data_IF_359758540341
#
_entry.id   IF_359758540341
#
_cell.length_a   1.000
_cell.length_b   1.000
_cell.length_c   1.000
_cell.angle_alpha   90.00
_cell.angle_beta   90.00
_cell.angle_gamma   90.00
#
_symmetry.space_group_name_H-M   'P 1'
#
loop_
_entity.id
_entity.type
_entity.pdbx_description
1 polymer ?
#
# COMPACT_ATOMS: atom_id res chain seq x y z
N UNK A 1 -0.02 22.63 -7.61
CA UNK A 1 0.74 21.19 -7.47
C UNK A 1 2.49 21.62 -7.99
N UNK A 2 3.51 21.19 -7.30
CA UNK A 2 4.77 21.09 -7.53
C UNK A 2 5.16 20.31 -8.86
N UNK A 3 5.98 20.79 -9.50
CA UNK A 3 6.59 19.92 -11.11
C UNK A 3 7.36 18.82 -10.53
N UNK A 4 7.80 19.30 -9.31
CA UNK A 4 8.55 17.67 -8.51
C UNK A 4 7.60 16.51 -8.67
N UNK A 5 6.26 17.27 -7.57
CA UNK A 5 5.38 16.31 -7.62
C UNK A 5 4.85 15.33 -8.93
N UNK A 6 4.48 16.32 -9.83
CA UNK A 6 4.13 15.87 -11.25
C UNK A 6 5.16 15.03 -11.69
N UNK A 7 5.93 14.64 -11.74
CA UNK A 7 7.02 13.75 -12.03
C UNK A 7 6.97 12.66 -11.50
N UNK A 8 6.25 12.66 -10.27
CA UNK A 8 6.29 11.35 -9.82
C UNK A 8 5.31 10.60 -9.78
N UNK A 9 4.12 11.25 -10.68
CA UNK A 9 2.89 11.09 -11.39
C UNK A 9 2.78 10.08 -12.67
N UNK A 10 4.27 10.38 -13.12
CA UNK A 10 4.42 9.08 -14.26
C UNK A 10 3.72 7.56 -14.05
N UNK A 11 3.67 7.24 -15.30
CA UNK A 11 2.75 6.07 -15.30
C UNK A 11 2.94 5.11 -16.49
N UNK A 12 3.59 4.03 -16.53
CA UNK A 12 4.12 3.51 -17.39
C UNK A 12 2.71 2.41 -17.59
N UNK A 13 2.43 2.90 -18.91
CA UNK A 13 1.12 1.94 -19.34
C UNK A 13 0.89 0.09 -19.33
N UNK A 14 2.13 -0.62 -18.92
CA UNK A 14 2.52 -1.63 -18.31
C UNK A 14 2.17 -1.82 -17.10
N UNK A 15 1.94 -1.17 -16.08
CA UNK A 15 1.64 -1.12 -15.00
C UNK A 15 -0.02 -1.22 -14.46
N UNK A 16 -0.52 -1.92 -15.27
CA UNK A 16 -1.95 -1.90 -14.96
C UNK A 16 -2.53 -3.36 -14.14
N UNK A 17 -3.28 -3.21 -13.43
CA UNK A 17 -4.26 -2.11 -12.91
C UNK A 17 -3.01 -1.36 -11.36
N UNK A 18 -2.83 0.10 -11.85
CA UNK A 18 -2.13 0.68 -10.94
C UNK A 18 -3.04 1.71 -10.03
N UNK A 19 -2.67 1.79 -8.32
CA UNK A 19 -2.97 2.08 -7.29
C UNK A 19 -2.02 3.66 -7.50
N UNK A 20 -2.38 4.77 -7.32
CA UNK A 20 -1.65 6.00 -6.81
C UNK A 20 -2.10 6.29 -5.39
N UNK A 21 -1.02 6.27 -4.39
CA UNK A 21 -1.45 7.01 -3.02
C UNK A 21 -0.92 8.62 -2.82
N UNK A 22 -2.47 9.18 -2.05
CA UNK A 22 -2.38 10.35 -1.86
C UNK A 22 -2.08 10.21 -0.42
N UNK A 23 -1.51 11.38 0.13
CA UNK A 23 -1.33 11.43 1.75
C UNK A 23 -1.47 13.06 2.22
N UNK A 24 -2.28 13.47 3.05
CA UNK A 24 -2.65 14.90 3.25
C UNK A 24 -3.61 14.69 4.72
N UNK A 25 -3.32 15.97 5.07
CA UNK A 25 -3.64 16.20 6.74
C UNK A 25 -5.17 17.32 6.39
N UNK A 26 -5.17 18.14 5.80
CA UNK A 26 -6.37 18.71 5.49
C UNK A 26 -7.51 18.49 3.94
N UNK A 27 -8.99 18.41 4.65
CA UNK A 27 -9.64 17.59 3.27
C UNK A 27 -9.69 18.49 2.20
N UNK A 28 -9.52 19.66 2.15
CA UNK A 28 -9.64 20.71 0.93
C UNK A 28 -8.52 20.27 -0.23
N UNK A 29 -7.47 19.98 0.84
CA UNK A 29 -5.88 19.78 0.02
C UNK A 29 -5.89 18.04 -0.48
N UNK A 30 -6.49 17.21 0.41
CA UNK A 30 -7.11 15.78 0.06
C UNK A 30 -7.35 15.53 -1.24
N UNK A 31 -8.97 16.17 -0.92
CA UNK A 31 -9.57 16.60 -2.28
C UNK A 31 -9.43 16.80 -3.84
N UNK A 32 -8.38 17.94 -3.37
CA UNK A 32 -7.85 18.62 -4.38
C UNK A 32 -6.73 17.64 -5.08
N UNK A 33 -5.79 16.89 -4.24
CA UNK A 33 -4.87 15.95 -4.74
C UNK A 33 -5.51 15.03 -5.52
N UNK A 34 -7.12 14.18 -4.83
CA UNK A 34 -7.71 13.13 -5.29
C UNK A 34 -8.09 13.63 -7.40
N UNK A 35 -8.54 14.32 -6.80
CA UNK A 35 -9.73 15.16 -8.38
C UNK A 35 -8.30 14.98 -9.20
N UNK A 36 -6.86 15.40 -8.61
CA UNK A 36 -6.23 15.81 -9.79
C UNK A 36 -5.61 14.34 -9.76
N UNK A 37 -5.47 13.42 -9.79
CA UNK A 37 -5.00 12.05 -9.82
C UNK A 37 -6.07 11.27 -10.69
N UNK A 38 -7.44 11.52 -10.30
CA UNK A 38 -8.59 11.03 -11.11
C UNK A 38 -8.79 11.84 -12.88
N UNK A 39 -8.58 12.83 -12.78
CA UNK A 39 -8.85 13.29 -13.96
C UNK A 39 -7.32 13.84 -15.00
N UNK A 40 -6.26 13.55 -14.14
CA UNK A 40 -4.81 13.64 -14.66
C UNK A 40 -3.89 12.88 -15.16
N UNK A 41 -3.97 11.55 -14.41
CA UNK A 41 -3.11 10.37 -14.91
C UNK A 41 -4.13 9.29 -15.22
N UNK A 42 -3.68 8.36 -15.56
CA UNK A 42 -3.99 6.92 -15.93
C UNK A 42 -4.45 5.77 -14.95
N UNK A 43 -3.86 6.37 -13.57
CA UNK A 43 -3.99 5.38 -12.73
C UNK A 43 -6.03 4.84 -12.31
N UNK A 44 -5.96 3.32 -12.17
CA UNK A 44 -7.47 3.09 -12.02
C UNK A 44 -7.81 3.41 -10.83
N UNK A 45 -6.95 3.24 -9.41
CA UNK A 45 -7.16 3.40 -8.11
C UNK A 45 -6.70 4.68 -7.40
N UNK A 46 -7.16 5.03 -6.69
CA UNK A 46 -6.76 6.33 -5.78
C UNK A 46 -6.91 5.68 -4.29
N UNK A 47 -5.39 5.69 -3.87
CA UNK A 47 -5.21 4.82 -2.30
C UNK A 47 -4.81 5.92 -1.49
N UNK A 48 -5.22 6.46 -0.49
CA UNK A 48 -5.26 7.21 0.79
C UNK A 48 -4.35 6.81 1.85
N UNK A 49 -2.88 7.20 2.06
CA UNK A 49 -2.35 6.87 3.39
C UNK A 49 -2.77 7.30 4.62
N UNK A 50 -2.68 6.12 5.34
CA UNK A 50 -3.54 6.41 6.54
C UNK A 50 -2.40 5.76 7.17
N UNK A 51 -1.17 5.35 7.11
CA UNK A 51 -0.28 4.41 7.76
C UNK A 51 0.64 4.58 7.87
N UNK A 52 1.56 5.50 7.23
CA UNK A 52 3.05 6.51 7.10
C UNK A 52 3.39 7.13 8.64
N UNK A 53 4.38 6.22 9.50
CA UNK A 53 4.00 6.54 10.95
C UNK A 53 5.53 7.76 10.94
N UNK A 54 6.24 8.14 9.72
CA UNK A 54 6.55 9.18 10.33
C UNK A 54 6.61 10.76 10.64
N UNK A 55 7.17 11.32 11.49
CA UNK A 55 7.21 12.45 12.21
C UNK A 55 6.46 13.64 11.68
N UNK A 56 7.08 13.66 10.00
CA UNK A 56 7.16 14.53 9.63
C UNK A 56 5.80 14.83 8.80
N UNK A 57 4.79 13.13 8.73
CA UNK A 57 3.53 13.26 8.37
C UNK A 57 2.78 13.36 9.39
N UNK A 58 3.09 12.41 10.33
CA UNK A 58 1.82 12.55 11.70
C UNK A 58 2.29 13.94 12.35
N UNK A 59 3.07 15.02 12.13
CA UNK A 59 2.63 16.24 12.61
C UNK A 59 2.22 17.19 11.66
N UNK A 60 1.99 16.90 10.82
CA UNK A 60 0.76 17.75 9.80
C UNK A 60 -0.45 16.63 9.75
N UNK A 61 -0.92 16.20 11.27
CA UNK A 61 -2.47 15.53 11.05
C UNK A 61 -2.33 14.84 10.17
N UNK A 62 -1.75 14.21 9.41
CA UNK A 62 -1.71 12.89 8.29
C UNK A 62 -0.88 11.43 8.47
N UNK A 63 -1.40 10.90 7.51
CA UNK A 63 -0.97 9.03 7.60
C UNK A 63 -1.31 8.28 9.16
N UNK A 64 -1.07 7.81 9.68
CA UNK A 64 -0.66 7.14 10.82
C UNK A 64 -1.60 7.77 12.15
N UNK A 65 -1.27 9.40 11.94
CA UNK A 65 -2.35 9.94 12.76
C UNK A 65 -4.27 9.92 12.99
N UNK A 66 -4.14 9.74 11.71
CA UNK A 66 -6.35 9.18 11.90
C UNK A 66 -6.25 7.75 12.40
N UNK A 67 -5.62 7.07 12.55
CA UNK A 67 -5.49 5.76 13.19
C UNK A 67 -5.99 6.40 14.40
N UNK A 68 -6.12 7.50 15.66
CA UNK A 68 -6.59 7.36 16.74
C UNK A 68 -8.36 8.27 16.53
N UNK A 69 -8.75 8.22 14.85
CA UNK A 69 -10.24 8.81 15.05
C UNK A 69 -10.94 8.26 13.66
N UNK A 70 -11.94 7.32 14.39
CA UNK A 70 -12.39 6.65 12.84
C UNK A 70 -13.55 7.93 11.77
N UNK A 71 -14.21 8.63 13.45
CA UNK A 71 -14.85 9.80 12.54
C UNK A 71 -14.01 11.08 11.59
N UNK A 72 -12.83 10.71 11.83
CA UNK A 72 -12.09 11.78 11.35
C UNK A 72 -12.23 10.57 9.86
N UNK A 73 -11.88 9.76 10.25
CA UNK A 73 -12.14 9.05 9.36
C UNK A 73 -12.77 8.90 7.93
N UNK A 74 -14.00 8.53 8.13
CA UNK A 74 -14.93 8.36 7.72
C UNK A 74 -15.17 10.10 6.78
N UNK A 75 -15.37 10.99 7.93
CA UNK A 75 -15.06 12.26 7.02
C UNK A 75 -14.10 12.77 5.87
N UNK A 76 -13.03 12.17 5.51
CA UNK A 76 -11.57 12.13 4.85
C UNK A 76 -11.93 11.00 3.99
N UNK A 77 -12.18 10.38 3.73
CA UNK A 77 -13.03 8.95 2.55
C UNK A 77 -13.90 9.40 2.29
N UNK A 78 -15.14 9.95 3.00
CA UNK A 78 -16.39 10.31 2.49
C UNK A 78 -16.21 11.45 1.12
N UNK A 79 -15.40 12.37 2.00
CA UNK A 79 -15.20 13.70 1.13
C UNK A 79 -14.51 13.53 -0.13
N UNK A 80 -13.54 12.73 -0.18
CA UNK A 80 -12.40 11.99 -1.34
C UNK A 80 -13.35 10.89 -2.61
N UNK A 81 -14.08 10.49 -1.61
CA UNK A 81 -15.32 8.84 -2.53
C UNK A 81 -16.21 10.18 -3.17
N UNK A 82 -16.95 10.95 -2.74
CA UNK A 82 -18.05 12.13 -3.60
C UNK A 82 -17.53 12.91 -4.36
N UNK A 83 -15.84 12.82 -4.59
CA UNK A 83 -15.17 14.36 -5.34
C UNK A 83 -14.60 13.47 -6.57
N UNK A 84 -14.25 11.74 -6.75
CA UNK A 84 -13.96 11.33 -7.90
C UNK A 84 -14.67 10.15 -8.76
N UNK A 85 -14.00 9.76 -9.40
CA UNK A 85 -14.88 8.56 -10.26
C UNK A 85 -14.45 7.03 -10.33
N UNK A 86 -12.56 7.48 -9.67
CA UNK A 86 -12.03 6.10 -9.65
C UNK A 86 -12.38 5.49 -8.37
N UNK A 87 -12.33 4.47 -7.76
CA UNK A 87 -12.34 3.57 -6.63
C UNK A 87 -11.29 4.27 -5.55
N UNK A 88 -12.00 4.10 -4.35
CA UNK A 88 -10.96 5.06 -3.06
C UNK A 88 -10.60 3.96 -2.12
N UNK A 89 -9.29 3.18 -2.16
CA UNK A 89 -8.71 2.67 -1.23
C UNK A 89 -8.31 3.24 -0.07
N UNK A 90 -7.80 2.34 0.88
CA UNK A 90 -7.01 2.79 1.79
C UNK A 90 -5.69 1.74 2.74
N UNK A 91 -5.11 2.40 2.60
CA UNK A 91 -3.56 1.85 3.39
C UNK A 91 -3.68 1.90 4.64
N UNK A 92 -3.93 1.30 5.91
CA UNK A 92 -3.36 2.00 6.98
C UNK A 92 -2.81 0.80 7.57
N UNK A 93 -2.52 0.72 9.39
CA UNK A 93 -2.49 0.04 10.30
C UNK A 93 -2.91 -0.13 10.93
N UNK A 94 -2.51 -1.25 11.89
CA UNK A 94 -3.25 -1.96 12.84
C UNK A 94 -4.05 -0.75 14.17
N UNK A 95 -3.33 0.38 14.34
CA UNK A 95 -3.43 1.51 15.61
C UNK A 95 -1.99 2.30 15.57
N UNK A 96 -2.44 3.15 16.40
CA UNK A 96 -1.09 4.13 16.77
C UNK A 96 0.14 3.71 17.67
N UNK A 97 -0.70 2.66 18.91
CA UNK A 97 0.33 1.84 20.22
C UNK A 97 -1.16 0.89 20.25
N UNK A 98 -0.19 -0.15 21.29
CA UNK A 98 -0.97 -0.88 22.26
C UNK A 98 -1.80 -0.60 22.73
N UNK A 99 -1.56 0.33 23.41
CA UNK A 99 -3.36 1.17 24.13
C UNK A 99 -4.59 1.20 22.95
N UNK A 100 -4.34 1.63 21.40
CA UNK A 100 -5.10 2.33 20.67
C UNK A 100 -5.09 1.31 18.96
N UNK A 101 -5.48 0.10 19.53
CA UNK A 101 -5.45 -0.47 17.86
C UNK A 101 -6.87 -0.32 17.69
N UNK A 102 -7.42 0.38 16.82
CA UNK A 102 -8.82 0.69 16.37
C UNK A 102 -8.76 0.07 14.75
N UNK A 103 -8.15 -0.76 14.61
CA UNK A 103 -8.40 -1.51 13.09
C UNK A 103 -9.31 -1.65 12.71
N UNK A 104 -10.64 -2.17 13.45
CA UNK A 104 -11.88 -2.38 13.37
C UNK A 104 -12.50 -1.55 13.26
N UNK A 105 -12.44 -0.24 13.68
CA UNK A 105 -13.37 0.28 13.61
C UNK A 105 -13.28 1.35 12.69
N UNK A 106 -11.73 1.51 12.27
CA UNK A 106 -11.49 2.21 11.45
C UNK A 106 -11.78 1.64 9.76
N UNK A 107 -11.29 0.47 9.63
CA UNK A 107 -12.00 0.07 8.32
C UNK A 107 -13.56 -0.08 8.55
N UNK A 108 -14.23 -0.50 9.29
CA UNK A 108 -16.05 -0.23 9.28
C UNK A 108 -16.22 1.85 9.11
N UNK A 109 -15.65 2.50 9.34
CA UNK A 109 -15.42 4.03 9.03
C UNK A 109 -14.59 4.00 7.34
N UNK A 110 -13.94 3.47 6.94
CA UNK A 110 -13.64 3.31 5.65
C UNK A 110 -14.81 2.67 4.34
N UNK A 111 -15.71 1.86 4.69
CA UNK A 111 -16.72 1.14 4.46
C UNK A 111 -17.84 1.86 4.35
N UNK A 112 -17.88 2.27 5.39
CA UNK A 112 -19.64 3.73 5.53
C UNK A 112 -18.98 4.56 4.79
N UNK A 113 -17.93 4.93 5.19
CA UNK A 113 -17.54 6.33 3.65
C UNK A 113 -17.37 5.89 2.28
N UNK A 114 -17.78 4.84 2.27
CA UNK A 114 -17.52 4.36 0.82
C UNK A 114 -16.29 4.20 -0.08
N UNK A 115 -15.76 3.73 0.97
CA UNK A 115 -14.14 3.38 0.30
C UNK A 115 -13.85 1.52 -0.26
N UNK A 116 -13.45 2.04 -1.35
CA UNK A 116 -13.83 0.24 -2.06
C UNK A 116 -13.00 -0.93 -1.70
N UNK A 117 -11.84 -0.53 -1.01
CA UNK A 117 -10.88 -1.80 -0.18
C UNK A 117 -10.05 -1.43 0.52
N UNK A 118 -9.53 -2.40 1.32
CA UNK A 118 -8.50 -1.17 2.80
C UNK A 118 -7.34 -1.95 2.74
N UNK A 119 -6.27 -2.00 2.81
CA UNK A 119 -4.84 -2.91 3.55
C UNK A 119 -4.09 -2.52 4.56
N UNK A 120 -3.93 -3.60 5.19
CA UNK A 120 -4.25 -4.14 6.46
C UNK A 120 -2.43 -3.95 6.95
N UNK A 121 -1.72 -3.16 7.79
CA UNK A 121 -0.35 -3.66 7.79
C UNK A 121 -0.20 -4.07 9.50
N UNK A 122 -0.38 -5.41 10.03
CA UNK A 122 -0.30 -5.96 11.14
C UNK A 122 0.92 -5.47 12.26
N UNK A 123 0.90 -3.96 12.14
CA UNK A 123 1.82 -3.72 13.35
C UNK A 123 1.02 -1.87 13.86
N UNK A 124 1.31 -1.64 14.67
CA UNK A 124 1.31 -0.36 15.18
C UNK A 124 1.88 0.84 14.48
N UNK A 125 2.05 2.14 14.97
CA UNK A 125 2.51 2.85 14.63
C UNK A 125 4.12 3.11 15.18
N UNK A 126 3.58 2.95 16.77
CA UNK A 126 5.15 2.88 17.37
C UNK A 126 6.20 2.07 17.26
N UNK A 127 5.60 0.62 16.68
CA UNK A 127 6.14 -0.39 16.20
C UNK A 127 7.39 -0.21 15.10
N UNK A 128 6.75 0.58 14.33
CA UNK A 128 7.96 1.27 12.60
C UNK A 128 7.43 -0.39 12.02
N UNK A 129 8.37 -0.98 12.45
CA UNK A 129 8.87 -2.09 11.67
C UNK A 129 9.56 -3.62 12.73
N UNK A 130 9.60 -2.95 13.71
CA UNK A 130 10.02 -3.79 15.22
C UNK A 130 9.25 -5.43 15.33
N UNK A 131 9.58 -6.18 15.81
CA UNK A 131 8.55 -7.48 16.61
C UNK A 131 7.66 -8.18 15.27
N UNK A 132 6.86 -8.32 15.68
CA UNK A 132 6.26 -9.13 14.51
C UNK A 132 4.51 -8.63 14.17
N UNK A 133 3.99 -8.56 12.96
CA UNK A 133 2.98 -8.34 12.08
C UNK A 133 2.26 -9.22 13.14
N UNK A 134 0.74 -8.49 13.69
CA UNK A 134 -0.49 -9.33 14.28
C UNK A 134 -1.53 -9.38 13.28
N UNK A 135 -0.95 -10.85 12.81
CA UNK A 135 -2.66 -11.35 11.76
C UNK A 135 -3.73 -11.47 12.66
N UNK A 136 -4.23 -11.81 13.51
CA UNK A 136 -5.18 -11.73 14.33
C UNK A 136 -6.00 -10.54 14.19
N UNK A 137 -5.31 -9.28 14.45
CA UNK A 137 -5.97 -7.71 14.49
C UNK A 137 -6.18 -8.05 12.66
N UNK A 138 -5.60 -8.26 12.00
CA UNK A 138 -6.37 -8.41 10.50
C UNK A 138 -7.19 -9.09 10.03
N UNK A 139 -7.01 -10.46 10.74
CA UNK A 139 -8.70 -11.53 10.63
C UNK A 139 -9.64 -10.80 10.79
N UNK A 140 -9.44 -9.86 12.11
CA UNK A 140 -10.55 -9.29 12.72
C UNK A 140 -11.22 -8.13 12.24
N UNK A 141 -10.86 -7.63 11.25
CA UNK A 141 -10.77 -6.42 10.18
C UNK A 141 -11.41 -7.00 8.81
N UNK A 142 -10.95 -8.37 8.49
CA UNK A 142 -11.60 -9.07 7.63
C UNK A 142 -13.25 -9.27 7.98
N UNK A 143 -13.40 -10.00 8.71
CA UNK A 143 -14.31 -10.54 9.58
C UNK A 143 -15.53 -9.03 10.03
N UNK A 144 -15.27 -8.06 10.18
CA UNK A 144 -15.82 -6.66 10.43
C UNK A 144 -16.45 -6.01 9.24
N UNK A 145 -15.48 -6.45 7.87
CA UNK A 145 -16.35 -5.54 6.77
C UNK A 145 -16.37 -6.67 5.70
N UNK A 146 -17.04 -5.68 4.74
CA UNK A 146 -17.95 -6.74 3.46
C UNK A 146 -16.48 -6.36 1.98
N UNK A 147 -15.82 -5.09 2.15
CA UNK A 147 -15.22 -4.65 1.39
C UNK A 147 -14.17 -5.75 1.70
N UNK A 148 -13.06 -5.75 0.29
CA UNK A 148 -12.02 -6.35 0.09
C UNK A 148 -11.13 -5.94 1.21
N UNK A 149 -10.44 -6.85 1.84
CA UNK A 149 -8.93 -6.35 2.73
C UNK A 149 -7.76 -6.83 2.44
N UNK A 150 -7.11 -6.28 1.97
CA UNK A 150 -5.58 -7.04 1.55
C UNK A 150 -4.71 -7.14 3.07
N UNK A 151 -4.18 -8.09 3.66
CA UNK A 151 -3.20 -8.52 4.48
C UNK A 151 -1.76 -8.27 4.36
N UNK A 152 -0.78 -7.07 5.15
CA UNK A 152 0.14 -6.98 5.20
C UNK A 152 1.18 -6.86 6.15
N UNK A 153 2.56 -7.07 5.73
CA UNK A 153 3.31 -7.78 6.95
C UNK A 153 4.20 -8.90 7.20
N UNK A 154 5.27 -9.57 7.23
CA UNK A 154 5.72 -10.17 7.48
C UNK A 154 6.07 -11.10 6.40
N UNK A 155 5.26 -10.73 5.13
CA UNK A 155 4.83 -11.86 4.00
C UNK A 155 6.68 -11.57 3.15
N UNK A 156 7.59 -12.38 2.98
CA UNK A 156 8.79 -12.49 2.72
C UNK A 156 8.86 -13.79 1.76
N UNK A 157 8.19 -15.36 1.75
CA UNK A 157 8.35 -15.66 1.10
C UNK A 157 6.93 -15.93 0.23
N UNK A 158 6.62 -16.93 -1.07
CA UNK A 158 5.43 -17.25 -1.39
C UNK A 158 4.85 -17.92 -0.31
N UNK A 159 5.17 -18.82 0.76
CA UNK A 159 4.37 -19.77 1.71
C UNK A 159 4.11 -18.67 2.57
N UNK A 160 4.78 -17.24 3.08
CA UNK A 160 3.86 -16.81 3.66
C UNK A 160 2.73 -15.97 3.64
N UNK A 161 2.69 -16.19 2.52
CA UNK A 161 1.67 -15.07 1.17
C UNK A 161 0.37 -16.18 1.21
N UNK A 162 0.44 -17.39 1.39
CA UNK A 162 -0.37 -18.75 1.55
C UNK A 162 -0.80 -18.84 2.71
N UNK A 163 -0.36 -18.86 3.65
CA UNK A 163 -0.34 -18.72 4.83
C UNK A 163 -1.06 -17.60 5.40
N UNK A 164 -0.68 -16.47 5.36
CA UNK A 164 -1.75 -15.08 5.58
C UNK A 164 -3.36 -15.12 4.92
N UNK A 165 -3.13 -15.79 3.95
CA UNK A 165 -4.66 -16.02 3.22
C UNK A 165 -5.62 -17.04 4.02
N UNK A 166 -4.97 -18.31 4.24
CA UNK A 166 -5.71 -19.22 4.70
C UNK A 166 -6.07 -18.66 6.83
N UNK A 167 -4.93 -18.11 7.17
CA UNK A 167 -4.95 -17.79 8.31
C UNK A 167 -5.82 -16.79 8.78
N UNK A 168 -6.13 -15.89 8.16
CA UNK A 168 -6.98 -14.12 8.12
C UNK A 168 -7.95 -14.37 7.32
N UNK A 169 -7.95 -14.80 5.94
CA UNK A 169 -9.23 -15.20 5.16
C UNK A 169 -9.64 -14.09 4.81
N UNK A 170 -8.27 -13.07 4.59
CA UNK A 170 -7.73 -12.09 3.41
C UNK A 170 -8.39 -12.48 2.14
N UNK A 171 -8.67 -11.11 1.34
CA UNK A 171 -8.84 -11.09 -0.44
C UNK A 171 -7.83 -11.58 -0.96
N UNK A 172 -6.52 -10.54 -0.41
CA UNK A 172 -5.29 -10.62 -1.28
C UNK A 172 -4.48 -10.03 -0.06
N UNK A 173 -3.07 -9.97 -0.70
CA UNK A 173 -1.96 -9.91 0.30
C UNK A 173 -0.76 -8.70 -0.41
N UNK A 174 -0.97 -8.03 0.29
CA UNK A 174 0.05 -6.56 -0.08
C UNK A 174 1.74 -7.20 0.48
N UNK A 175 2.58 -7.34 -0.37
CA UNK A 175 4.26 -7.76 0.03
C UNK A 175 5.01 -6.22 -0.47
N UNK A 176 5.03 -6.26 0.33
CA UNK A 176 6.00 -4.71 1.23
C UNK A 176 7.86 -5.12 0.37
N UNK A 177 8.59 -4.93 1.65
CA UNK A 177 9.76 -5.18 2.35
C UNK A 177 10.56 -6.75 1.41
N UNK A 178 9.66 -7.77 1.58
CA UNK A 178 9.83 -8.89 1.03
C UNK A 178 10.11 -9.04 -0.57
N UNK A 179 10.11 -7.95 -1.31
CA UNK A 179 9.61 -7.76 -2.83
C UNK A 179 11.39 -6.59 -3.20
N UNK A 180 11.61 -5.92 -2.34
CA UNK A 180 13.23 -5.27 -1.94
C UNK A 180 14.11 -5.73 -2.86
N UNK A 181 14.62 -5.81 -3.96
CA UNK A 181 15.62 -6.81 -4.69
C UNK A 181 15.64 -8.10 -4.89
N UNK A 182 13.92 -8.08 -5.10
CA UNK A 182 13.90 -9.59 -5.56
C UNK A 182 12.79 -9.56 -6.40
N UNK A 183 12.75 -8.87 -7.38
CA UNK A 183 11.31 -8.45 -8.14
C UNK A 183 10.43 -10.21 -8.83
N UNK A 184 11.15 -11.37 -8.35
CA UNK A 184 10.78 -12.97 -8.38
C UNK A 184 9.84 -13.34 -7.56
N UNK A 185 10.03 -12.60 -6.24
CA UNK A 185 8.82 -12.90 -5.55
C UNK A 185 7.57 -12.66 -5.23
N UNK A 186 6.70 -11.87 -6.45
CA UNK A 186 5.74 -11.41 -6.63
C UNK A 186 5.56 -12.54 -7.65
N UNK A 187 6.05 -12.88 -8.95
CA UNK A 187 5.65 -13.88 -9.83
C UNK A 187 5.73 -15.59 -8.90
N UNK A 188 6.70 -15.46 -8.12
CA UNK A 188 7.12 -16.92 -7.09
C UNK A 188 5.62 -16.69 -6.25
N UNK A 189 5.38 -15.94 -5.96
CA UNK A 189 3.91 -15.89 -4.99
C UNK A 189 2.59 -16.14 -5.73
N UNK A 190 2.36 -15.57 -7.01
CA UNK A 190 1.16 -16.06 -7.82
C UNK A 190 1.11 -17.09 -8.47
N UNK A 191 2.51 -17.72 -8.51
CA UNK A 191 2.31 -18.96 -8.86
C UNK A 191 2.39 -20.30 -8.00
N UNK A 192 3.15 -20.09 -6.79
CA UNK A 192 2.67 -20.78 -5.83
C UNK A 192 1.02 -20.72 -5.58
N UNK A 193 0.48 -19.78 -5.22
CA UNK A 193 -0.63 -19.57 -4.50
C UNK A 193 -1.84 -20.50 -5.69
N UNK A 194 -1.40 -20.58 -7.41
CA UNK A 194 -2.08 -20.81 -8.27
C UNK A 194 -2.13 -22.59 -8.27
N UNK A 195 -0.82 -22.75 -8.74
CA UNK A 195 -0.47 -23.80 -8.68
C UNK A 195 0.18 -25.52 -7.58
N UNK A 196 0.58 -24.31 -6.20
CA UNK A 196 1.03 -25.23 -5.17
C UNK A 196 2.42 -25.40 -5.13
N UNK A 197 3.69 -24.94 -6.34
CA UNK A 197 4.67 -25.49 -6.74
C UNK A 197 5.47 -24.08 -6.78
N UNK A 198 6.89 -24.41 -5.82
CA UNK A 198 7.60 -22.59 -6.06
C UNK A 198 8.30 -22.79 -7.38
N UNK A 199 8.37 -21.81 -8.37
CA UNK A 199 9.18 -21.71 -9.42
C UNK A 199 10.70 -21.76 -9.18
N UNK A 200 11.76 -22.68 -9.90
CA UNK A 200 13.07 -22.48 -9.80
C UNK A 200 13.36 -21.35 -9.52
N UNK A 201 14.13 -21.15 -8.53
CA UNK A 201 15.27 -19.68 -8.01
C UNK A 201 15.52 -19.29 -9.40
N UNK A 202 15.67 -17.71 -9.30
CA UNK A 202 16.63 -17.29 -10.82
C UNK A 202 17.88 -17.34 -10.71
N UNK A 203 18.53 -17.93 -11.71
CA UNK A 203 20.30 -18.01 -11.72
C UNK A 203 20.74 -17.05 -11.69
N UNK A 204 22.25 -16.93 -10.98
CA UNK A 204 23.37 -15.48 -11.33
C UNK A 204 23.22 -14.77 -12.19
N UNK A 205 22.72 -15.56 -13.67
CA UNK A 205 22.84 -14.66 -14.68
C UNK A 205 21.31 -13.90 -14.81
N UNK A 206 20.29 -14.49 -14.56
CA UNK A 206 19.31 -13.95 -14.92
C UNK A 206 18.98 -12.77 -13.95
N UNK A 207 19.59 -12.89 -12.12
CA UNK A 207 19.64 -11.81 -11.88
C UNK A 207 20.41 -10.67 -12.03
N UNK A 208 21.63 -10.87 -13.01
CA UNK A 208 22.50 -9.72 -12.84
C UNK A 208 22.18 -9.12 -14.47
N UNK A 209 21.25 -9.74 -15.43
CA UNK A 209 20.78 -9.42 -16.87
C UNK A 209 19.52 -8.61 -15.84
N UNK A 210 18.72 -8.73 -15.07
CA UNK A 210 17.60 -7.90 -14.61
C UNK A 210 18.05 -6.91 -14.05
N UNK A 211 19.66 -6.91 -13.08
CA UNK A 211 19.93 -5.63 -12.74
C UNK A 211 20.45 -4.50 -13.70
N UNK A 212 20.87 -5.41 -15.04
CA UNK A 212 20.98 -4.28 -16.08
C UNK A 212 20.05 -3.81 -16.34
N UNK A 213 19.10 -4.31 -16.85
CA UNK A 213 18.27 -4.02 -17.23
C UNK A 213 17.55 -2.45 -16.81
N UNK A 214 17.66 -3.15 -15.03
CA UNK A 214 17.05 -2.05 -14.20
C UNK A 214 17.93 -0.53 -14.32
N UNK A 215 19.51 -0.72 -14.24
CA UNK A 215 19.74 0.33 -14.58
C UNK A 215 19.86 1.05 -15.39
N UNK A 216 19.82 0.65 -16.83
CA UNK A 216 19.24 0.95 -18.29
C UNK A 216 18.25 2.02 -18.49
N UNK A 217 17.22 1.41 -18.01
CA UNK A 217 16.15 2.19 -17.96
C UNK A 217 15.77 3.29 -16.55
N UNK A 218 16.99 3.12 -15.54
CA UNK A 218 16.71 4.12 -14.84
C UNK A 218 17.72 5.49 -15.00
N UNK A 219 18.64 4.85 -16.11
CA UNK A 219 19.44 5.91 -16.66
C UNK A 219 18.45 6.79 -18.04
N UNK A 220 17.69 6.30 -18.59
CA UNK A 220 16.71 7.15 -19.40
C UNK A 220 15.89 7.65 -18.68
N UNK A 221 15.33 7.58 -17.47
CA UNK A 221 14.77 7.85 -16.52
C UNK A 221 15.46 9.51 -15.83
N UNK A 222 16.13 9.00 -15.14
CA UNK A 222 17.06 9.72 -14.06
C UNK A 222 18.12 10.58 -14.74
N UNK A 223 18.76 10.16 -15.63
CA UNK A 223 20.35 9.88 -15.88
C UNK A 223 21.23 9.46 -15.31
N UNK A 224 22.55 9.19 -15.48
CA UNK A 224 23.09 8.12 -15.39
C UNK A 224 24.10 8.31 -13.45
N UNK A 225 24.54 9.69 -13.51
CA UNK A 225 24.77 9.97 -11.65
C UNK A 225 23.76 9.13 -10.96
N UNK A 226 22.47 9.83 -10.92
CA UNK A 226 20.91 9.64 -10.42
C UNK A 226 20.73 8.06 -10.60
N UNK A 227 21.04 7.57 -11.64
CA UNK A 227 20.51 5.66 -11.20
C UNK A 227 21.41 4.64 -11.22
N UNK A 228 22.73 5.47 -10.95
CA UNK A 228 24.11 4.78 -9.93
C UNK A 228 23.69 5.07 -8.87
N UNK A 229 23.60 6.19 -8.12
CA UNK A 229 22.93 6.47 -6.74
C UNK A 229 21.91 5.90 -5.78
N UNK A 230 20.84 5.15 -7.35
CA UNK A 230 19.82 4.99 -6.53
C UNK A 230 19.56 2.96 -6.85
N UNK A 231 20.57 2.62 -7.34
CA UNK A 231 20.81 1.25 -7.58
C UNK A 231 21.62 0.73 -6.52
#
# INVERSE_FOLDING_TARGET
GNERTKRMLYVDEREKPLSLQIVGGEKETLVGAARYVDKATNADIIDINMGCPVPKVTRCDAGAKWLLDPDKIYEMVKAVVENVEKPVTVKMRIGWDEDHIYAVDNAKAVEAAGGSAVAVHGRTRVQMYEGKANWDVIKQVKEAVSIPVMGNGDVVTPQDAKRMLETTGVDGVMIGRGALGNPWMLYQTVQYLETGTLPPAPTPKEKIDVCMLHLDRLIGLKGEKIAIMEM
#
